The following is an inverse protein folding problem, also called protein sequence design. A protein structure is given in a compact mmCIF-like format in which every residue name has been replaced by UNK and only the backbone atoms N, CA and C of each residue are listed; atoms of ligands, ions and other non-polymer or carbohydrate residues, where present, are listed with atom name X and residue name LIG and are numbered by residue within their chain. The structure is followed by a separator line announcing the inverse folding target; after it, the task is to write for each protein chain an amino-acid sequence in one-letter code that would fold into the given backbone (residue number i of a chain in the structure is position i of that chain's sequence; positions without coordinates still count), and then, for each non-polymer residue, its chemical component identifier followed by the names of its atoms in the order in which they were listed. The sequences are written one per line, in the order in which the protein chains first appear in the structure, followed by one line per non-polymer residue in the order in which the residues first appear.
data_IF_359590834509
#
_entry.id   IF_359590834509
#
_cell.length_a   1.000
_cell.length_b   1.000
_cell.length_c   1.000
_cell.angle_alpha   90.00
_cell.angle_beta   90.00
_cell.angle_gamma   90.00
#
_symmetry.space_group_name_H-M   'P 1'
#
loop_
_entity.id
_entity.type
_entity.pdbx_description
1 polymer ?
#
# COMPACT_ATOMS: atom_id res chain seq x y z
N UNK A 1 -13.66 -29.87 -12.86
CA UNK A 1 -14.22 -30.82 -12.30
C UNK A 1 -15.02 -30.35 -11.18
N UNK A 2 -16.37 -30.70 -11.29
CA UNK A 2 -17.30 -30.39 -10.06
C UNK A 2 -17.47 -30.55 -8.59
N UNK A 3 -16.08 -30.33 -7.89
CA UNK A 3 -15.67 -30.16 -6.93
C UNK A 3 -16.48 -29.03 -5.83
N UNK A 4 -16.96 -29.47 -4.75
CA UNK A 4 -17.57 -28.80 -3.47
C UNK A 4 -16.47 -28.05 -2.80
N UNK A 5 -16.61 -26.72 -2.91
CA UNK A 5 -15.69 -26.16 -1.07
C UNK A 5 -15.23 -26.98 -0.35
N UNK A 6 -16.51 -28.03 -0.16
CA UNK A 6 -15.95 -29.22 0.95
C UNK A 6 -14.67 -30.20 0.68
N UNK A 7 -15.04 -30.58 -0.49
CA UNK A 7 -14.20 -31.79 -1.28
C UNK A 7 -12.70 -31.03 -1.45
N UNK A 8 -12.67 -30.08 -1.96
CA UNK A 8 -11.31 -28.89 -1.91
C UNK A 8 -10.62 -28.72 -0.71
N UNK A 9 -11.46 -28.54 0.06
CA UNK A 9 -10.85 -28.06 1.29
C UNK A 9 -9.56 -29.30 1.96
N UNK A 10 -10.80 -30.71 2.00
CA UNK A 10 -10.35 -31.72 2.59
C UNK A 10 -8.93 -32.18 1.74
N UNK A 11 -9.31 -32.29 0.58
CA UNK A 11 -8.13 -32.44 -0.20
C UNK A 11 -6.75 -31.74 0.06
N UNK A 12 -6.95 -30.47 0.18
CA UNK A 12 -5.83 -29.56 0.34
C UNK A 12 -5.46 -29.44 1.44
N UNK A 13 -5.92 -30.10 2.73
CA UNK A 13 -6.04 -30.07 4.14
C UNK A 13 -5.69 -28.72 4.80
N UNK A 14 -7.23 -28.13 4.49
CA UNK A 14 -7.10 -26.44 4.86
C UNK A 14 -8.95 -26.52 5.30
N UNK A 15 -9.30 -25.19 5.56
CA UNK A 15 -10.70 -25.02 6.09
C UNK A 15 -11.49 -24.95 5.16
N UNK A 16 -12.56 -25.14 4.91
CA UNK A 16 -13.90 -24.63 4.02
C UNK A 16 -13.86 -23.18 3.76
N UNK A 17 -13.76 -22.80 5.19
CA UNK A 17 -13.84 -21.22 5.52
C UNK A 17 -12.29 -20.36 4.74
N UNK A 18 -11.40 -20.98 4.66
CA UNK A 18 -10.46 -20.41 4.12
C UNK A 18 -10.72 -20.69 2.81
N UNK A 19 -11.03 -21.93 1.77
CA UNK A 19 -11.55 -21.98 0.24
C UNK A 19 -12.21 -20.76 -0.18
N UNK A 20 -13.38 -20.46 1.14
CA UNK A 20 -14.56 -19.45 0.57
C UNK A 20 -13.77 -18.38 0.46
N UNK A 21 -13.04 -17.85 1.34
CA UNK A 21 -12.18 -16.61 1.21
C UNK A 21 -11.85 -16.51 0.15
N UNK A 22 -11.03 -17.63 -0.83
CA UNK A 22 -10.57 -17.57 -1.41
C UNK A 22 -11.12 -17.41 -2.88
N UNK A 23 -12.48 -17.90 -2.99
CA UNK A 23 -13.32 -17.97 -4.08
C UNK A 23 -13.77 -16.86 -3.70
N UNK A 24 -13.84 -16.01 -2.96
CA UNK A 24 -14.80 -14.45 -2.71
C UNK A 24 -13.47 -13.19 -3.20
N UNK A 25 -12.42 -13.55 -3.59
CA UNK A 25 -11.23 -12.78 -3.72
C UNK A 25 -10.97 -11.76 -3.09
N UNK A 26 -10.18 -12.54 -1.66
CA UNK A 26 -9.47 -12.04 -0.81
C UNK A 26 -8.03 -11.67 -1.61
N UNK A 27 -7.13 -10.59 -1.63
CA UNK A 27 -6.23 -10.72 -2.32
C UNK A 27 -4.63 -10.69 -1.77
N UNK A 28 -4.85 -11.84 -0.73
CA UNK A 28 -3.32 -12.38 -0.08
C UNK A 28 -3.10 -13.70 0.29
N UNK A 29 -2.51 -14.28 -1.04
CA UNK A 29 -2.43 -15.89 -1.27
C UNK A 29 -1.11 -16.06 -0.62
N UNK A 30 -1.21 -16.79 0.48
CA UNK A 30 0.32 -17.42 1.05
C UNK A 30 0.75 -18.84 -0.21
N UNK A 31 1.99 -18.47 -0.66
CA UNK A 31 2.69 -19.65 -1.75
C UNK A 31 2.10 -21.13 -1.26
N UNK A 32 2.35 -21.00 0.30
CA UNK A 32 2.07 -22.57 0.83
C UNK A 32 0.70 -23.24 1.07
N UNK A 33 -0.42 -22.33 0.76
CA UNK A 33 -2.00 -22.51 0.47
C UNK A 33 -1.88 -22.58 -0.61
N UNK A 34 -1.28 -22.08 -1.90
CA UNK A 34 -1.07 -22.42 -3.55
C UNK A 34 -0.28 -23.66 -3.90
N UNK A 35 0.58 -24.41 -3.24
CA UNK A 35 1.38 -25.50 -3.35
C UNK A 35 -0.01 -26.71 -2.74
N UNK A 36 -0.68 -26.55 -1.89
CA UNK A 36 -1.45 -27.43 -0.94
C UNK A 36 -2.73 -27.15 -2.10
N UNK A 37 -3.37 -26.63 -2.73
CA UNK A 37 -4.00 -26.73 -3.78
C UNK A 37 -4.11 -27.28 -4.82
N UNK A 38 -2.41 -26.74 -5.54
CA UNK A 38 -2.25 -27.38 -6.46
C UNK A 38 -1.79 -29.13 -6.32
N UNK A 39 -1.08 -29.18 -5.47
CA UNK A 39 -1.26 -31.12 -4.95
C UNK A 39 -2.68 -31.23 -4.68
N UNK A 40 -3.36 -30.56 -4.37
CA UNK A 40 -4.89 -31.31 -3.88
C UNK A 40 -5.52 -31.67 -5.42
N UNK A 41 -5.47 -30.97 -6.50
CA UNK A 41 -6.20 -30.94 -7.49
C UNK A 41 -4.96 -31.37 -8.85
N UNK A 42 -4.05 -32.11 -8.53
CA UNK A 42 -3.39 -32.79 -9.48
C UNK A 42 -2.87 -32.12 -10.35
N UNK A 43 -2.32 -30.58 -9.81
CA UNK A 43 -1.97 -29.44 -10.99
C UNK A 43 -0.48 -29.28 -10.42
N UNK A 44 -0.03 -29.00 -11.60
CA UNK A 44 1.17 -28.32 -11.00
C UNK A 44 1.39 -26.17 -10.82
N UNK A 45 1.56 -26.02 -9.68
CA UNK A 45 2.18 -24.66 -9.94
C UNK A 45 3.14 -24.33 -9.72
N UNK A 46 3.09 -23.44 -11.04
CA UNK A 46 4.16 -22.81 -11.79
C UNK A 46 4.37 -20.85 -10.92
N UNK A 47 5.18 -20.69 -10.63
CA UNK A 47 5.26 -19.33 -10.07
C UNK A 47 6.69 -18.59 -10.54
N UNK A 48 6.27 -17.52 -11.76
CA UNK A 48 7.10 -16.69 -12.38
C UNK A 48 6.93 -15.73 -12.20
N UNK A 49 8.13 -15.15 -11.72
CA UNK A 49 8.62 -13.58 -11.17
C UNK A 49 8.47 -13.20 -12.44
N UNK A 50 7.86 -12.40 -13.63
CA UNK A 50 8.11 -11.67 -14.57
C UNK A 50 8.82 -10.15 -13.94
N UNK A 51 10.10 -9.83 -14.26
CA UNK A 51 10.16 -8.47 -13.98
C UNK A 51 9.57 -7.90 -14.58
N UNK A 52 8.41 -6.96 -13.71
CA UNK A 52 8.04 -5.48 -13.58
C UNK A 52 8.87 -5.08 -14.74
N UNK A 53 9.01 -4.74 -15.67
CA UNK A 53 9.66 -3.77 -16.60
C UNK A 53 8.57 -2.53 -16.05
N UNK A 54 8.81 -1.81 -15.13
CA UNK A 54 7.98 -1.06 -14.91
C UNK A 54 7.28 -0.79 -15.88
N UNK A 55 5.41 -0.73 -16.46
CA UNK A 55 4.54 -0.31 -17.22
C UNK A 55 5.00 1.56 -16.75
N UNK A 56 6.16 1.64 -17.19
CA UNK A 56 5.87 3.28 -18.00
C UNK A 56 4.52 2.84 -19.07
N UNK A 57 3.43 2.68 -18.13
CA UNK A 57 2.47 3.28 -18.43
C UNK A 57 2.61 5.02 -18.28
N UNK A 58 3.27 5.57 -19.59
CA UNK A 58 3.62 6.84 -19.52
C UNK A 58 3.29 7.46 -18.62
N UNK A 59 4.21 7.89 -17.17
CA UNK A 59 4.39 8.47 -16.24
C UNK A 59 2.92 9.22 -16.18
N UNK A 60 2.54 9.15 -15.55
CA UNK A 60 1.27 9.94 -16.35
C UNK A 60 1.44 11.56 -15.86
N UNK A 61 1.79 12.36 -16.97
CA UNK A 61 2.44 13.71 -16.79
C UNK A 61 2.35 14.10 -15.52
N UNK A 62 3.34 14.76 -15.13
CA UNK A 62 3.32 15.23 -13.54
C UNK A 62 1.68 16.59 -13.23
N UNK A 63 1.64 16.83 -14.11
CA UNK A 63 0.47 17.91 -14.43
C UNK A 63 -0.89 16.83 -14.22
N UNK A 64 -1.29 15.65 -14.67
CA UNK A 64 -1.88 14.39 -14.56
C UNK A 64 -1.85 13.98 -13.04
N UNK A 65 -0.86 13.65 -12.43
CA UNK A 65 -0.24 13.19 -11.33
C UNK A 65 -1.16 14.23 -10.19
N UNK A 66 -0.85 15.44 -10.55
CA UNK A 66 -1.12 16.91 -9.72
C UNK A 66 -2.68 17.14 -9.47
N UNK A 67 -3.35 16.50 -10.89
CA UNK A 67 -4.74 16.53 -11.01
C UNK A 67 -5.53 15.74 -10.44
N UNK A 68 -5.07 14.32 -10.61
CA UNK A 68 -5.64 13.77 -9.38
C UNK A 68 -5.60 13.52 -8.03
N UNK A 69 -4.66 14.00 -7.57
CA UNK A 69 -4.06 14.42 -6.39
C UNK A 69 -4.88 15.80 -5.97
N UNK A 70 -5.18 16.59 -7.05
CA UNK A 70 -5.79 17.91 -6.43
C UNK A 70 -7.48 17.57 -5.73
N UNK A 71 -8.18 17.13 -5.58
CA UNK A 71 -9.05 16.88 -5.18
C UNK A 71 -8.83 16.45 -3.70
N UNK A 72 -7.94 16.39 -2.90
CA UNK A 72 -7.12 15.94 -1.55
C UNK A 72 -6.99 17.66 -1.48
N UNK A 73 -6.60 18.35 -1.76
CA UNK A 73 -6.30 19.58 -1.25
C UNK A 73 -7.32 20.71 -2.01
N UNK A 74 -8.41 20.32 -1.29
CA UNK A 74 -9.88 21.04 -2.17
C UNK A 74 -10.04 22.49 -1.21
N UNK A 75 -9.00 22.59 -0.38
CA UNK A 75 -9.15 23.61 0.63
C UNK A 75 -7.99 25.13 -0.05
N UNK A 76 -7.00 24.17 -0.81
CA UNK A 76 -5.35 25.34 -1.36
C UNK A 76 -5.43 25.20 -2.64
N UNK A 77 -4.53 26.03 -2.89
CA UNK A 77 -4.02 25.63 -4.26
C UNK A 77 -2.80 25.02 -4.33
N UNK A 78 -3.08 23.66 -4.86
CA UNK A 78 -2.51 22.25 -5.60
C UNK A 78 -1.81 22.46 -6.56
N UNK A 79 -0.28 23.14 -6.80
CA UNK A 79 0.85 22.56 -7.87
C UNK A 79 2.26 21.90 -7.50
N UNK A 80 2.72 21.83 -8.72
CA UNK A 80 3.81 21.00 -8.70
C UNK A 80 5.29 21.59 -7.75
N UNK A 81 4.77 22.76 -7.37
CA UNK A 81 5.74 23.76 -6.22
C UNK A 81 5.30 23.59 -5.35
N UNK A 82 3.94 23.97 -4.61
CA UNK A 82 3.55 23.05 -3.59
C UNK A 82 4.02 22.00 -2.87
N UNK A 83 4.10 21.06 -4.11
CA UNK A 83 4.71 19.55 -3.96
C UNK A 83 6.15 19.46 -3.39
N UNK A 84 6.97 20.88 -4.11
CA UNK A 84 8.72 20.89 -3.60
C UNK A 84 8.69 21.61 -2.37
N UNK A 85 7.82 22.71 -2.18
CA UNK A 85 8.04 23.48 -1.49
C UNK A 85 7.28 23.38 0.42
N UNK A 86 6.39 22.13 -0.01
CA UNK A 86 5.59 22.01 1.27
C UNK A 86 5.45 20.49 1.15
N UNK A 87 6.32 19.55 1.16
CA UNK A 87 6.56 17.82 0.63
C UNK A 87 6.31 17.61 1.68
N UNK A 88 5.98 17.59 3.59
CA UNK A 88 5.83 17.19 4.43
C UNK A 88 4.18 17.39 4.79
N UNK A 89 3.91 18.38 4.69
CA UNK A 89 1.99 18.87 4.43
C UNK A 89 1.25 17.87 3.29
N UNK A 90 2.40 17.83 2.08
CA UNK A 90 1.56 17.30 1.25
C UNK A 90 1.55 15.41 1.26
N UNK A 91 2.60 15.38 1.97
CA UNK A 91 2.70 13.54 2.60
C UNK A 91 2.00 13.48 3.51
N UNK A 92 1.71 14.64 5.25
CA UNK A 92 0.65 13.81 5.93
C UNK A 92 -1.59 13.86 4.98
N UNK A 93 -0.95 14.31 4.45
CA UNK A 93 -2.70 15.15 3.71
C UNK A 93 -2.88 13.54 2.68
N UNK A 94 -2.06 13.42 2.03
CA UNK A 94 -1.66 12.18 0.96
C UNK A 94 -1.86 10.83 2.10
N UNK A 95 -1.16 10.92 2.99
CA UNK A 95 -0.87 9.73 3.71
C UNK A 95 -2.54 9.10 4.63
N UNK A 96 -2.96 10.61 5.04
CA UNK A 96 -4.16 10.11 5.87
C UNK A 96 -5.31 10.17 5.17
N UNK A 97 -5.73 10.87 3.85
CA UNK A 97 -6.75 11.07 3.64
C UNK A 97 -7.05 10.73 2.15
N UNK A 98 -5.61 10.05 1.57
CA UNK A 98 -5.75 9.86 0.26
C UNK A 98 -6.16 7.92 0.04
N UNK A 99 -6.18 7.42 -1.06
CA UNK A 99 -6.00 5.86 -1.01
C UNK A 99 -4.64 5.08 -1.67
N UNK A 100 -4.78 4.33 -1.82
CA UNK A 100 -3.51 3.57 -1.96
C UNK A 100 -2.59 4.24 -3.07
N UNK A 101 -3.73 4.49 -4.53
CA UNK A 101 -3.22 5.07 -5.74
C UNK A 101 -2.42 6.33 -5.84
N UNK A 102 -3.14 7.36 -4.43
CA UNK A 102 -2.63 8.51 -4.47
C UNK A 102 -1.19 8.62 -3.89
N UNK A 103 -0.99 7.71 -2.64
CA UNK A 103 0.21 7.53 -2.33
C UNK A 103 1.33 6.84 -3.34
N UNK A 104 1.02 6.21 -4.24
CA UNK A 104 1.98 5.85 -5.62
C UNK A 104 2.25 6.73 -6.24
N UNK A 105 1.06 7.31 -6.32
CA UNK A 105 1.08 9.06 -7.40
C UNK A 105 2.48 9.77 -6.89
N UNK A 106 2.08 10.53 -5.52
CA UNK A 106 3.15 11.32 -4.98
C UNK A 106 4.27 10.61 -4.67
N UNK A 107 4.38 9.54 -4.50
CA UNK A 107 6.12 8.14 -4.21
C UNK A 107 6.64 8.58 -5.68
N UNK A 108 5.87 8.37 -7.32
CA UNK A 108 6.75 8.42 -8.25
C UNK A 108 7.05 9.99 -8.62
N UNK A 109 5.80 11.24 -8.42
CA UNK A 109 6.05 12.49 -8.43
C UNK A 109 7.54 13.07 -7.56
N UNK A 110 7.76 12.45 -6.15
CA UNK A 110 9.33 13.22 -5.34
C UNK A 110 10.04 12.13 -5.23
N UNK A 111 9.77 11.39 -5.72
CA UNK A 111 11.17 10.27 -5.91
C UNK A 111 10.71 9.65 -4.61
N UNK A 112 11.11 8.16 -4.56
CA UNK A 112 10.83 7.23 -3.26
C UNK A 112 12.13 7.72 -2.30
N UNK A 113 13.21 7.90 -2.43
CA UNK A 113 13.58 9.18 -0.73
C UNK A 113 13.15 10.34 -0.22
N UNK A 114 13.27 10.88 -1.33
CA UNK A 114 12.30 11.80 -1.10
C UNK A 114 10.95 12.12 -0.22
N UNK A 115 10.33 10.72 -0.80
CA UNK A 115 8.83 10.48 -0.57
C UNK A 115 9.09 9.88 1.31
N UNK A 116 9.89 9.05 1.15
CA UNK A 116 10.24 8.47 2.84
C UNK A 116 10.71 9.15 3.43
N UNK A 117 11.61 10.55 3.20
CA UNK A 117 12.50 11.34 4.04
C UNK A 117 11.27 12.24 4.71
N UNK A 118 10.48 12.71 3.54
CA UNK A 118 8.89 13.39 4.03
C UNK A 118 7.92 12.61 5.13
N UNK A 119 7.87 11.46 5.37
CA UNK A 119 7.21 9.77 5.70
C UNK A 119 7.97 10.68 6.97
N UNK A 120 8.71 10.11 7.36
CA UNK A 120 10.05 10.00 8.19
C UNK A 120 9.54 11.60 9.17
N UNK A 121 9.20 12.86 8.57
CA UNK A 121 9.08 13.69 9.00
C UNK A 121 7.25 14.19 9.39
N UNK A 122 6.60 13.85 8.89
CA UNK A 122 5.29 13.59 9.19
C UNK A 122 4.82 13.56 11.03
N UNK A 123 4.46 14.56 11.02
CA UNK A 123 4.03 14.72 12.55
C UNK A 123 2.41 14.51 12.74
N UNK A 124 1.77 15.12 11.66
CA UNK A 124 0.14 15.49 11.69
C UNK A 124 -0.44 14.49 11.51
N UNK A 125 -0.34 12.89 11.50
CA UNK A 125 -0.46 12.08 11.61
C UNK A 125 -1.37 11.14 12.78
N UNK A 126 -2.56 10.65 12.39
CA UNK A 126 -3.78 9.85 13.27
C UNK A 126 -2.48 8.61 13.44
N UNK A 127 -2.49 7.99 14.81
CA UNK A 127 -1.65 7.34 15.33
C UNK A 127 -1.86 6.20 14.79
N UNK A 128 -3.13 5.66 14.19
CA UNK A 128 -3.00 4.27 13.68
C UNK A 128 -2.35 4.12 12.16
N UNK A 129 -2.54 5.51 11.53
CA UNK A 129 -1.74 5.84 10.36
C UNK A 129 -0.16 6.09 10.30
N UNK A 130 0.11 6.45 11.65
CA UNK A 130 1.69 6.67 11.67
C UNK A 130 2.16 5.22 12.30
N UNK A 131 1.78 4.07 12.92
CA UNK A 131 2.09 3.13 13.23
C UNK A 131 2.32 2.44 11.80
N UNK A 132 1.18 2.30 11.18
CA UNK A 132 1.38 2.03 10.05
C UNK A 132 2.70 1.99 9.23
N UNK A 133 2.72 3.30 8.98
CA UNK A 133 4.05 3.58 8.51
C UNK A 133 5.20 3.79 8.78
N UNK A 134 5.59 3.80 10.23
CA UNK A 134 6.50 3.09 10.94
C UNK A 134 7.37 1.93 10.73
N UNK A 135 5.62 1.14 10.61
CA UNK A 135 6.24 -0.30 10.23
C UNK A 135 6.80 -0.29 8.83
N UNK A 136 6.36 0.32 7.73
CA UNK A 136 7.20 0.58 6.31
C UNK A 136 8.46 1.25 6.55
N UNK A 137 8.56 2.09 7.21
CA UNK A 137 10.18 2.86 7.34
C UNK A 137 11.10 1.49 8.42
N UNK A 138 10.55 0.87 8.99
CA UNK A 138 11.57 0.13 9.73
C UNK A 138 12.25 -1.02 8.57
N UNK A 139 10.97 -1.54 7.58
CA UNK A 139 11.47 -2.57 6.27
C UNK A 139 11.98 -1.86 5.08
N UNK A 140 11.98 -0.57 5.31
CA UNK A 140 13.06 0.03 4.14
C UNK A 140 14.14 0.41 4.67
N UNK A 141 14.96 0.08 6.62
CA UNK A 141 16.20 0.58 6.75
C UNK A 141 16.08 1.77 7.52
N UNK A 142 15.35 2.22 7.04
CA UNK A 142 15.08 4.17 7.69
C UNK A 142 14.59 3.43 9.20
N UNK A 143 15.63 3.98 9.58
CA UNK A 143 15.59 3.80 11.30
C UNK A 143 14.91 5.57 11.72
N UNK A 144 13.49 5.40 12.36
CA UNK A 144 12.82 6.22 13.31
C UNK A 144 14.08 6.76 14.34
N UNK A 145 15.04 7.70 13.43
CA UNK A 145 15.59 8.55 14.46
C UNK A 145 15.28 9.55 14.82
N UNK A 146 13.96 9.67 16.04
CA UNK A 146 14.00 10.56 16.93
C UNK A 146 12.71 10.27 17.45
N UNK A 147 12.40 10.16 18.73
CA UNK A 147 11.35 10.05 20.25
C UNK A 147 11.50 11.23 20.24
N UNK A 148 10.23 12.06 20.10
CA UNK A 148 9.76 13.22 20.31
C UNK A 148 7.96 12.98 20.27
N UNK A 149 7.26 12.09 21.37
CA UNK A 149 6.09 12.02 21.84
C UNK A 149 5.36 13.42 22.30
N UNK A 150 5.20 14.12 21.24
CA UNK A 150 4.06 14.88 22.20
C UNK A 150 2.65 14.65 22.25
N UNK A 151 2.31 13.53 23.69
CA UNK A 151 0.71 13.54 23.16
C UNK A 151 0.45 14.45 23.54
N UNK A 152 -0.64 15.21 22.73
CA UNK A 152 -1.66 16.35 22.10
C UNK A 152 -2.76 15.11 22.46
N UNK A 153 -3.44 15.85 23.89
CA UNK A 153 -4.75 15.29 23.84
C UNK A 153 -5.65 15.65 22.64
N UNK A 154 -6.13 14.98 21.96
CA UNK A 154 -7.15 15.58 20.96
C UNK A 154 -8.81 15.80 22.01
N UNK A 155 -9.09 16.78 21.97
CA UNK A 155 -10.40 17.64 22.84
C UNK A 155 -10.41 18.75 22.31
N UNK A 156 -11.86 19.25 21.44
CA UNK A 156 -12.46 20.16 21.64
C UNK A 156 -12.89 20.54 20.41
#
# INVERSE_FOLDING_TARGET
MGLSVYDLARLADTSPATISRYENGWTRFEIATLRKLAMALDCRLDVNLSACRNSTGDPGSAEDIIKQLKRLFWDTEFSGDTVKDHSVWVVERVLENGRLSDVHALQQLMGKERFLKSVQKATRLSPETRDFWNGILRKEGMECTKRSFRRIAWNS
#
